data_IF_820503230624
#
_entry.id   IF_820503230624
#
_cell.length_a   1.000
_cell.length_b   1.000
_cell.length_c   1.000
_cell.angle_alpha   90.00
_cell.angle_beta   90.00
_cell.angle_gamma   90.00
#
_symmetry.space_group_name_H-M   'P 1'
#
loop_
_entity.id
_entity.type
_entity.pdbx_description
1 polymer ?
#
# COMPACT_ATOMS: atom_id res chain seq x y z
N UNK A 1 12.31 -31.62 -11.99
CA UNK A 1 11.94 -30.30 -11.55
C UNK A 1 12.65 -29.05 -12.08
N UNK A 2 11.67 -28.12 -12.85
CA UNK A 2 12.43 -27.15 -13.27
C UNK A 2 13.05 -26.09 -12.40
N UNK A 3 14.19 -25.97 -12.12
CA UNK A 3 15.09 -24.98 -11.48
C UNK A 3 14.69 -23.36 -12.06
N UNK A 4 13.40 -22.92 -11.60
CA UNK A 4 12.66 -21.36 -11.57
C UNK A 4 14.30 -20.26 -11.16
N UNK A 5 14.82 -20.15 -11.66
CA UNK A 5 15.88 -19.36 -11.62
C UNK A 5 14.97 -18.19 -10.24
N UNK A 6 15.66 -18.32 -9.14
CA UNK A 6 15.44 -17.41 -8.32
C UNK A 6 16.24 -15.85 -7.97
N UNK A 7 15.62 -14.82 -8.08
CA UNK A 7 15.96 -13.53 -7.67
C UNK A 7 16.97 -13.85 -6.34
N UNK A 8 18.07 -13.19 -6.47
CA UNK A 8 18.86 -13.03 -5.14
C UNK A 8 17.70 -12.97 -3.79
N UNK A 9 17.72 -13.46 -2.77
CA UNK A 9 17.04 -13.38 -1.60
C UNK A 9 15.33 -14.25 -1.38
N UNK A 10 14.99 -14.89 -2.80
CA UNK A 10 13.76 -14.89 -2.96
C UNK A 10 14.02 -16.53 -2.49
N UNK A 11 12.76 -16.93 -1.44
CA UNK A 11 12.78 -18.42 -0.84
C UNK A 11 11.96 -19.10 -1.83
N UNK A 12 10.85 -18.45 -2.51
CA UNK A 12 9.59 -19.24 -3.11
C UNK A 12 9.20 -18.78 -4.27
N UNK A 13 9.14 -19.24 -5.65
CA UNK A 13 8.52 -18.73 -6.75
C UNK A 13 7.23 -18.92 -6.98
N UNK A 14 6.35 -18.46 -6.79
CA UNK A 14 4.97 -19.14 -7.32
C UNK A 14 4.97 -19.48 -8.80
N UNK A 15 4.26 -20.25 -9.12
CA UNK A 15 3.79 -20.56 -10.33
C UNK A 15 2.88 -19.41 -11.34
N UNK A 16 2.00 -18.59 -10.07
CA UNK A 16 1.13 -17.28 -10.81
C UNK A 16 1.28 -15.89 -10.79
N UNK A 17 0.44 -15.30 -10.91
CA UNK A 17 0.85 -14.44 -11.02
C UNK A 17 0.92 -13.40 -9.71
N UNK A 18 2.38 -13.05 -9.19
CA UNK A 18 2.10 -12.42 -8.05
C UNK A 18 3.53 -11.11 -7.82
N UNK A 19 2.92 -10.68 -6.72
CA UNK A 19 3.64 -8.76 -6.56
C UNK A 19 4.42 -9.28 -4.84
N UNK A 20 5.59 -8.97 -5.09
CA UNK A 20 6.66 -8.90 -3.41
C UNK A 20 7.17 -7.62 -3.00
N UNK A 21 7.18 -7.65 -1.99
CA UNK A 21 7.69 -6.90 -1.01
C UNK A 21 9.17 -8.12 0.10
N UNK A 22 9.93 -6.87 0.37
CA UNK A 22 11.11 -7.56 0.90
C UNK A 22 11.24 -6.51 1.85
N UNK A 23 11.65 -6.80 3.42
CA UNK A 23 12.28 -6.34 4.64
C UNK A 23 13.59 -6.75 5.25
N UNK A 24 14.94 -6.08 4.88
CA UNK A 24 15.77 -6.62 5.20
C UNK A 24 16.14 -5.80 6.03
N UNK A 25 17.17 -7.02 7.52
CA UNK A 25 17.71 -6.02 8.51
C UNK A 25 16.96 -5.79 9.61
N UNK A 26 15.42 -6.00 9.53
CA UNK A 26 14.79 -5.65 10.43
C UNK A 26 15.20 -5.80 11.96
N UNK A 27 14.49 -4.86 13.36
CA UNK A 27 15.16 -5.35 14.36
C UNK A 27 14.45 -5.57 15.43
N UNK A 28 13.53 -7.05 14.62
CA UNK A 28 12.85 -8.00 15.13
C UNK A 28 13.27 -9.27 15.61
N UNK A 29 12.26 -9.99 16.45
CA UNK A 29 13.41 -11.36 16.42
C UNK A 29 12.54 -12.24 15.70
N UNK A 30 13.18 -12.91 15.21
CA UNK A 30 12.94 -14.29 13.78
C UNK A 30 11.70 -15.01 14.60
N UNK A 31 12.09 -15.50 16.15
CA UNK A 31 10.90 -16.55 16.45
C UNK A 31 9.43 -15.38 16.34
N UNK A 32 9.36 -14.58 16.76
CA UNK A 32 8.25 -13.80 16.71
C UNK A 32 7.95 -13.38 15.59
N UNK A 33 8.13 -12.97 14.76
CA UNK A 33 8.49 -12.84 13.24
C UNK A 33 7.44 -14.18 12.54
N UNK A 34 8.02 -14.99 13.05
CA UNK A 34 7.55 -16.45 12.31
C UNK A 34 6.68 -16.72 12.25
N UNK A 35 6.01 -17.11 14.03
CA UNK A 35 4.66 -17.09 14.66
C UNK A 35 3.86 -16.10 13.92
N UNK A 36 3.62 -14.76 13.83
CA UNK A 36 3.11 -14.17 13.22
C UNK A 36 2.80 -14.13 11.65
N UNK A 37 3.87 -14.31 10.97
CA UNK A 37 3.80 -15.21 9.72
C UNK A 37 3.00 -16.43 9.40
N UNK A 38 3.40 -17.42 9.94
CA UNK A 38 2.37 -18.59 9.84
C UNK A 38 1.02 -18.28 10.07
N UNK A 39 0.92 -17.10 10.92
CA UNK A 39 -0.90 -16.96 11.45
C UNK A 39 -1.30 -16.71 9.87
N UNK A 40 -0.87 -15.52 9.17
CA UNK A 40 -1.17 -15.11 8.04
C UNK A 40 -1.07 -15.51 7.23
N UNK A 41 0.15 -16.76 7.21
CA UNK A 41 0.05 -17.34 5.41
C UNK A 41 -0.97 -18.30 5.34
N UNK A 42 -1.22 -18.05 4.17
CA UNK A 42 -2.58 -18.79 3.05
C UNK A 42 -3.71 -17.78 3.21
N UNK A 43 -3.90 -16.69 3.83
CA UNK A 43 -4.76 -15.99 3.93
C UNK A 43 -5.51 -15.13 2.95
N UNK A 44 -6.68 -14.56 2.74
CA UNK A 44 -6.83 -13.46 1.52
C UNK A 44 -6.18 -12.45 2.50
N UNK A 45 -5.78 -11.15 1.60
CA UNK A 45 -5.20 -9.96 1.61
C UNK A 45 -5.60 -8.93 2.59
N UNK A 46 -7.28 -9.30 2.51
CA UNK A 46 -8.74 -8.47 3.51
C UNK A 46 -8.39 -9.01 4.80
N UNK A 47 -8.47 -10.41 4.78
CA UNK A 47 -8.19 -11.29 6.46
C UNK A 47 -6.64 -10.85 7.22
N UNK A 48 -5.95 -11.03 6.47
CA UNK A 48 -4.64 -10.95 7.22
C UNK A 48 -4.47 -9.34 7.50
N UNK A 49 -4.90 -8.44 6.69
CA UNK A 49 -4.81 -7.21 7.02
C UNK A 49 -5.77 -6.93 8.53
N UNK A 50 -6.65 -7.53 8.39
CA UNK A 50 -7.47 -7.49 9.68
C UNK A 50 -7.19 -7.98 11.02
N UNK A 51 -6.71 -9.17 10.76
CA UNK A 51 -5.78 -9.32 11.87
C UNK A 51 -4.55 -9.19 12.17
N UNK A 52 -3.93 -8.23 11.78
CA UNK A 52 -2.55 -7.80 11.85
C UNK A 52 -3.42 -6.28 12.74
N UNK A 53 -4.08 -5.89 12.37
CA UNK A 53 -4.69 -4.53 12.88
C UNK A 53 -5.47 -5.26 14.42
N UNK A 54 -6.43 -6.07 14.19
CA UNK A 54 -7.05 -6.32 15.75
C UNK A 54 -5.45 -6.75 16.69
N UNK A 55 -4.17 -7.62 16.22
CA UNK A 55 -3.19 -7.88 16.94
C UNK A 55 -2.55 -6.55 17.46
N UNK A 56 -2.39 -5.55 16.39
CA UNK A 56 -2.03 -3.97 16.58
C UNK A 56 -3.22 -3.63 17.78
N UNK A 57 -4.63 -3.70 17.93
CA UNK A 57 -4.98 -3.22 18.39
C UNK A 57 -5.40 -3.80 19.84
N UNK A 58 -4.52 -4.96 20.43
CA UNK A 58 -4.56 -5.75 21.35
C UNK A 58 -6.10 -6.50 21.55
N UNK A 59 -7.01 -6.37 20.53
CA UNK A 59 -8.22 -7.12 20.57
C UNK A 59 -8.09 -8.54 20.23
N UNK A 60 -7.43 -9.32 19.46
CA UNK A 60 -7.43 -10.77 19.44
C UNK A 60 -5.69 -10.84 20.20
N UNK A 61 -5.31 -12.02 20.40
CA UNK A 61 -3.70 -12.81 20.95
C UNK A 61 -3.08 -13.49 20.04
N UNK A 62 -2.00 -13.76 19.64
CA UNK A 62 -1.67 -15.01 19.44
C UNK A 62 -0.83 -16.39 20.40
N UNK A 63 -0.81 -16.87 20.74
CA UNK A 63 -0.41 -17.77 21.62
C UNK A 63 -0.08 -16.89 22.97
N UNK A 64 -1.20 -15.73 23.28
CA UNK A 64 -1.28 -14.98 24.67
C UNK A 64 -0.09 -14.40 24.71
N UNK A 65 0.02 -13.51 23.10
CA UNK A 65 0.99 -12.14 22.57
C UNK A 65 0.28 -11.96 21.65
N UNK A 66 0.35 -10.48 21.51
CA UNK A 66 0.19 -9.21 20.26
C UNK A 66 1.43 -9.32 19.71
N UNK A 67 3.03 -9.69 19.77
CA UNK A 67 4.02 -9.22 19.03
C UNK A 67 3.92 -7.93 18.31
N UNK A 68 3.41 -6.87 19.20
CA UNK A 68 3.34 -5.56 18.53
C UNK A 68 4.41 -5.24 17.61
N UNK A 69 6.38 -5.55 17.80
CA UNK A 69 6.79 -4.62 16.97
C UNK A 69 7.01 -5.29 15.43
N UNK A 70 6.78 -6.87 15.78
CA UNK A 70 6.50 -7.64 14.58
C UNK A 70 5.08 -7.13 13.34
N UNK A 71 4.10 -6.88 14.18
CA UNK A 71 3.01 -6.49 13.69
C UNK A 71 3.20 -5.61 12.85
N UNK A 72 3.61 -4.77 13.46
CA UNK A 72 4.27 -3.30 12.87
C UNK A 72 4.85 -3.10 11.42
N UNK A 73 6.28 -3.57 11.54
CA UNK A 73 6.81 -3.44 10.51
C UNK A 73 6.11 -4.94 9.13
N UNK A 74 5.64 -5.86 9.47
CA UNK A 74 4.45 -6.56 8.50
C UNK A 74 3.36 -6.09 8.18
N UNK A 75 2.89 -4.98 9.00
CA UNK A 75 1.69 -3.99 7.87
C UNK A 75 2.32 -3.19 6.93
N UNK A 76 3.36 -2.33 7.67
CA UNK A 76 4.23 -1.70 6.63
C UNK A 76 4.43 -2.51 5.35
N UNK A 77 5.39 -3.54 5.40
CA UNK A 77 5.50 -4.60 4.38
C UNK A 77 4.43 -5.07 3.74
N UNK A 78 3.45 -5.14 4.25
CA UNK A 78 2.16 -5.47 3.47
C UNK A 78 1.54 -4.07 2.41
N UNK A 79 1.05 -3.23 2.94
CA UNK A 79 0.71 -1.89 2.31
C UNK A 79 1.96 -1.48 1.27
N UNK A 80 2.83 -1.83 1.20
CA UNK A 80 4.33 -1.95 0.17
C UNK A 80 3.71 -2.84 -0.88
N UNK A 81 3.23 -4.08 -0.57
CA UNK A 81 3.78 -5.04 -0.98
C UNK A 81 2.17 -5.09 -1.98
N UNK A 82 1.08 -4.37 -1.52
CA UNK A 82 -0.27 -4.30 -2.04
C UNK A 82 -0.20 -2.95 -3.25
N UNK A 83 0.89 -1.94 -3.05
CA UNK A 83 1.34 -0.81 -4.11
C UNK A 83 1.41 -1.65 -5.31
N UNK A 84 2.72 -2.46 -4.78
CA UNK A 84 2.98 -3.24 -6.00
C UNK A 84 2.08 -4.30 -6.85
N UNK A 85 1.10 -4.62 -5.92
CA UNK A 85 0.29 -5.40 -6.87
C UNK A 85 -0.80 -4.87 -7.64
N UNK A 86 -0.98 -2.99 -7.18
CA UNK A 86 -1.53 -2.49 -8.25
C UNK A 86 -1.19 -2.09 -9.05
N UNK A 87 0.17 -1.33 -8.61
CA UNK A 87 1.23 -1.44 -10.36
C UNK A 87 1.24 -2.33 -11.28
N UNK A 88 1.20 -3.81 -10.82
CA UNK A 88 1.04 -4.75 -11.48
C UNK A 88 -0.37 -5.04 -12.40
N UNK A 89 -1.22 -4.37 -11.74
CA UNK A 89 -3.02 -4.58 -12.20
C UNK A 89 -3.19 -5.78 -11.59
N UNK A 90 -2.88 -6.30 -10.82
CA UNK A 90 -3.44 -7.49 -10.07
C UNK A 90 -4.95 -7.24 -9.07
N UNK A 91 -5.92 -8.18 -9.28
CA UNK A 91 -6.54 -8.02 -8.62
C UNK A 91 -6.87 -8.22 -7.02
N UNK A 92 -7.12 -7.39 -5.88
CA UNK A 92 -7.06 -7.19 -4.78
C UNK A 92 -7.97 -8.49 -4.33
N UNK A 93 -9.03 -8.43 -4.64
CA UNK A 93 -9.89 -9.96 -3.76
C UNK A 93 -9.38 -11.23 -3.94
N UNK A 94 -8.62 -11.31 -4.97
CA UNK A 94 -7.87 -12.95 -5.73
C UNK A 94 -6.92 -12.95 -4.95
N UNK A 95 -6.13 -12.06 -3.93
CA UNK A 95 -4.59 -12.06 -3.41
C UNK A 95 -4.90 -12.55 -2.37
N UNK A 96 -3.65 -13.33 -2.21
CA UNK A 96 -3.30 -14.83 -1.08
C UNK A 96 -1.96 -14.30 -0.69
N UNK A 97 -2.18 -14.28 0.80
CA UNK A 97 -0.56 -13.80 1.79
C UNK A 97 0.60 -15.31 1.59
N UNK A 98 1.28 -15.04 0.99
CA UNK A 98 2.52 -15.78 1.24
C UNK A 98 3.77 -15.16 1.99
N UNK A 99 3.85 -15.60 3.58
CA UNK A 99 5.11 -14.98 4.35
C UNK A 99 6.04 -15.82 4.75
N UNK A 100 7.01 -15.37 5.15
CA UNK A 100 8.23 -16.16 5.45
C UNK A 100 9.16 -14.85 6.12
N UNK A 101 9.79 -15.65 7.46
CA UNK A 101 11.12 -14.73 8.17
C UNK A 101 12.31 -15.37 8.30
N UNK A 102 13.18 -14.95 7.73
CA UNK A 102 14.57 -15.35 8.04
C UNK A 102 15.11 -14.88 9.02
N UNK A 103 16.76 -15.51 9.30
CA UNK A 103 17.18 -15.14 10.50
C UNK A 103 17.99 -13.79 9.28
N UNK A 104 18.34 -12.81 10.42
CA UNK A 104 19.31 -11.55 9.66
C UNK A 104 20.76 -11.61 10.25
N UNK A 105 21.39 -11.11 9.61
CA UNK A 105 22.90 -10.63 10.39
C UNK A 105 22.83 -10.17 12.26
N UNK A 106 22.85 -11.02 12.86
CA UNK A 106 23.27 -11.28 14.33
C UNK A 106 24.41 -9.60 14.93
N UNK A 107 24.10 -8.84 15.26
CA UNK A 107 24.63 -7.61 15.48
C UNK A 107 25.26 -7.59 16.63
N UNK A 108 26.13 -7.90 16.92
CA UNK A 108 26.86 -7.68 18.44
C UNK A 108 26.82 -6.59 19.20
N UNK A 109 26.11 -6.06 20.63
CA UNK A 109 26.20 -5.21 20.76
C UNK A 109 27.28 -4.73 22.01
N UNK A 110 28.19 -3.44 21.61
CA UNK A 110 28.98 -2.77 22.43
C UNK A 110 28.92 -3.09 23.60
N UNK A 111 29.42 -3.39 25.06
CA UNK A 111 28.93 -3.54 26.11
C UNK A 111 29.73 -3.71 27.57
N UNK A 112 30.19 -3.80 28.17
CA UNK A 112 31.13 -4.19 29.80
C UNK A 112 30.95 -5.66 29.61
N UNK A 113 32.04 -6.66 30.02
CA UNK A 113 32.36 -7.68 30.13
C UNK A 113 31.21 -9.20 30.76
N UNK A 114 30.35 -8.16 31.57
CA UNK A 114 29.59 -9.09 32.59
C UNK A 114 28.28 -9.09 31.30
N UNK A 115 28.29 -8.18 30.44
CA UNK A 115 26.85 -8.40 29.27
C UNK A 115 27.30 -8.86 27.80
N UNK A 116 28.61 -9.59 27.74
CA UNK A 116 29.17 -9.52 26.51
C UNK A 116 28.76 -10.99 26.10
N UNK A 117 28.44 -10.70 24.77
CA UNK A 117 27.59 -12.24 23.86
C UNK A 117 26.22 -11.90 23.75
N UNK A 118 24.94 -10.68 24.30
CA UNK A 118 24.33 -10.49 23.78
C UNK A 118 24.52 -9.68 22.61
N UNK A 119 22.91 -10.64 21.54
CA UNK A 119 23.15 -9.84 19.91
C UNK A 119 21.62 -9.16 19.81
N UNK A 120 21.77 -8.10 19.42
CA UNK A 120 20.34 -7.53 18.62
C UNK A 120 20.42 -8.34 17.53
N UNK A 121 19.16 -8.45 17.70
CA UNK A 121 18.51 -9.96 16.72
C UNK A 121 17.98 -8.90 15.57
N UNK A 122 18.04 -9.29 14.61
CA UNK A 122 17.98 -8.83 13.16
C UNK A 122 16.91 -10.13 12.01
N UNK A 123 15.79 -9.95 11.04
CA UNK A 123 15.69 -10.55 10.62
C UNK A 123 15.36 -10.29 8.70
N UNK A 124 15.03 -10.39 8.33
CA UNK A 124 15.04 -10.13 7.26
C UNK A 124 13.45 -10.85 6.63
N UNK A 125 12.72 -10.23 6.54
CA UNK A 125 11.10 -10.85 5.78
C UNK A 125 10.90 -10.85 4.49
N UNK A 126 10.30 -11.79 3.97
CA UNK A 126 9.83 -11.92 2.52
C UNK A 126 8.06 -12.15 2.80
N UNK A 127 7.30 -11.05 2.21
CA UNK A 127 5.65 -11.13 1.49
C UNK A 127 5.63 -11.11 0.25
N UNK A 128 5.18 -12.34 0.04
CA UNK A 128 4.40 -12.27 -1.48
C UNK A 128 3.12 -12.10 -1.58
N UNK A 129 1.96 -11.71 -2.25
CA UNK A 129 0.95 -11.98 -2.68
C UNK A 129 0.60 -12.35 -4.26
N UNK A 130 0.05 -13.36 -3.72
CA UNK A 130 -0.27 -14.76 -5.20
C UNK A 130 -1.62 -14.80 -5.43
N UNK A 131 -2.21 -14.26 -6.63
CA UNK A 131 -3.22 -14.19 -7.51
C UNK A 131 -3.51 -15.47 -7.16
N UNK A 132 -4.71 -16.20 -6.80
CA UNK A 132 -5.47 -17.41 -6.76
C UNK A 132 -6.64 -17.45 -8.04
N UNK A 133 -6.24 -18.15 -8.42
CA UNK A 133 -7.82 -18.19 -9.64
C UNK A 133 -7.31 -18.33 -10.67
N UNK A 134 -8.08 -18.62 -11.75
CA UNK A 134 -7.83 -19.14 -13.59
C UNK A 134 -7.18 -18.31 -13.62
N UNK A 135 -5.57 -18.65 -14.86
CA UNK A 135 -5.13 -18.24 -15.65
C UNK A 135 -6.19 -17.31 -16.14
N UNK A 136 -5.73 -15.96 -16.46
CA UNK A 136 -6.25 -15.09 -17.34
C UNK A 136 -5.27 -15.75 -18.88
N UNK A 137 -6.51 -16.57 -19.61
CA UNK A 137 -5.59 -16.33 -20.92
C UNK A 137 -5.02 -15.41 -21.61
N UNK A 138 -4.23 -14.03 -20.94
CA UNK A 138 -4.37 -12.98 -22.01
C UNK A 138 -2.97 -12.53 -21.64
N UNK A 139 -2.39 -13.17 -22.70
CA UNK A 139 -0.80 -12.67 -23.24
C UNK A 139 -1.48 -11.24 -24.55
N UNK A 140 -2.60 -10.91 -23.90
CA UNK A 140 -3.20 -9.70 -24.83
C UNK A 140 -2.83 -8.36 -24.03
N UNK A 141 -1.95 -7.57 -24.83
CA UNK A 141 -2.14 -6.20 -24.88
C UNK A 141 -1.49 -5.46 -23.44
N UNK A 142 0.15 -5.13 -23.29
CA UNK A 142 0.51 -4.30 -22.83
C UNK A 142 0.09 -3.19 -23.71
N UNK A 143 -0.39 -2.96 -24.78
CA UNK A 143 -0.56 -2.19 -25.86
C UNK A 143 -2.17 -1.54 -25.30
N UNK A 144 -3.04 -2.52 -24.81
CA UNK A 144 -4.22 -1.55 -24.37
C UNK A 144 -4.29 -1.41 -23.66
N UNK A 145 -3.70 -1.73 -22.10
CA UNK A 145 -3.60 -1.20 -21.07
C UNK A 145 -2.77 0.15 -21.03
N UNK A 146 -1.75 0.96 -22.17
CA UNK A 146 -1.45 2.02 -22.06
C UNK A 146 -2.40 2.49 -22.98
N UNK A 147 -3.52 2.35 -23.64
CA UNK A 147 -4.21 2.62 -24.50
C UNK A 147 -5.79 3.14 -23.73
N UNK A 148 -6.10 2.24 -22.46
CA UNK A 148 -6.74 2.82 -21.40
C UNK A 148 -6.73 3.73 -20.27
N UNK A 149 -5.27 3.43 -20.29
CA UNK A 149 -4.76 4.61 -19.16
C UNK A 149 -4.96 5.54 -19.85
N UNK A 150 -5.04 6.03 -20.80
CA UNK A 150 -5.46 7.01 -21.85
C UNK A 150 -6.72 7.70 -22.02
N UNK A 151 -7.48 6.95 -21.92
CA UNK A 151 -9.07 6.97 -21.95
C UNK A 151 -10.19 6.94 -20.83
N UNK A 152 -9.60 6.76 -20.00
CA UNK A 152 -11.20 6.50 -18.35
C UNK A 152 -10.60 7.95 -17.73
N UNK A 153 -11.49 9.12 -18.04
CA UNK A 153 -11.59 9.88 -16.69
C UNK A 153 -12.04 9.43 -16.02
N UNK A 154 -11.55 9.68 -14.79
CA UNK A 154 -11.96 8.97 -13.36
C UNK A 154 -12.68 9.72 -12.80
N UNK A 155 -14.04 9.25 -12.64
CA UNK A 155 -15.22 10.07 -11.81
C UNK A 155 -15.15 11.14 -11.35
N UNK A 156 -13.82 11.23 -10.64
CA UNK A 156 -13.43 12.50 -9.44
C UNK A 156 -12.98 13.24 -10.04
N UNK A 157 -12.42 13.35 -11.44
CA UNK A 157 -12.07 14.18 -12.54
C UNK A 157 -13.22 15.07 -13.59
N UNK A 158 -14.65 14.21 -13.66
CA UNK A 158 -15.78 14.67 -13.74
C UNK A 158 -16.33 15.56 -12.92
N UNK A 159 -16.10 15.16 -12.05
CA UNK A 159 -16.65 15.74 -10.73
C UNK A 159 -16.05 16.81 -10.40
N UNK A 160 -14.43 16.94 -10.40
CA UNK A 160 -13.91 18.06 -10.34
C UNK A 160 -13.88 19.60 -11.28
N UNK A 161 -14.45 19.01 -12.76
CA UNK A 161 -14.41 19.65 -13.58
C UNK A 161 -16.02 20.39 -13.74
N UNK A 162 -17.03 19.49 -13.14
CA UNK A 162 -18.24 19.92 -12.81
C UNK A 162 -18.68 21.47 -12.29
N UNK A 163 -17.48 21.14 -11.08
CA UNK A 163 -17.21 21.94 -9.81
C UNK A 163 -16.25 23.45 -10.37
N UNK A 164 -15.61 23.00 -11.55
CA UNK A 164 -14.91 24.38 -11.81
C UNK A 164 -15.97 24.72 -12.76
N UNK A 165 -17.03 24.35 -13.58
CA UNK A 165 -17.60 25.15 -14.18
C UNK A 165 -18.91 25.65 -13.73
N UNK A 166 -19.26 25.50 -12.48
CA UNK A 166 -20.18 26.03 -11.82
C UNK A 166 -19.48 27.15 -11.62
N UNK A 167 -18.36 26.84 -10.57
CA UNK A 167 -17.12 28.38 -10.20
C UNK A 167 -17.16 29.22 -11.12
N UNK A 168 -16.96 28.89 -12.58
CA UNK A 168 -16.82 29.89 -13.84
C UNK A 168 -17.84 30.83 -13.69
N UNK A 169 -19.25 30.35 -13.84
CA UNK A 169 -20.37 30.62 -14.12
C UNK A 169 -20.67 31.59 -12.57
N UNK A 170 -20.36 31.43 -11.74
CA UNK A 170 -20.54 32.40 -10.31
C UNK A 170 -19.78 33.45 -10.46
N UNK A 171 -18.57 33.16 -11.18
CA UNK A 171 -17.70 34.01 -11.32
C UNK A 171 -17.76 35.59 -12.43
N UNK A 172 -18.55 34.74 -12.96
CA UNK A 172 -19.01 35.91 -14.76
C UNK A 172 -20.45 36.20 -13.80
N UNK A 173 -21.45 35.48 -13.30
CA UNK A 173 -22.20 36.63 -12.51
C UNK A 173 -22.10 37.63 -11.59
N UNK A 174 -21.08 37.54 -10.71
CA UNK A 174 -20.33 38.36 -9.50
C UNK A 174 -19.76 39.04 -10.44
N UNK A 175 -19.17 39.18 -11.86
CA UNK A 175 -18.68 40.18 -12.37
C UNK A 175 -19.60 40.61 -13.20
N UNK A 176 -20.40 41.12 -13.55
CA UNK A 176 -21.58 41.04 -14.53
C UNK A 176 -22.41 42.15 -13.49
N UNK A 177 -22.85 41.82 -11.86
CA UNK A 177 -23.07 42.47 -10.37
C UNK A 177 -22.32 43.63 -10.67
N UNK A 178 -20.66 43.07 -10.17
CA UNK A 178 -20.23 44.32 -9.96
C UNK A 178 -19.78 45.64 -10.78
N UNK A 179 -20.26 45.29 -12.44
CA UNK A 179 -20.26 46.47 -13.53
C UNK A 179 -21.39 46.85 -13.21
N UNK A 180 -22.42 46.63 -13.21
CA UNK A 180 -23.65 47.30 -13.02
C UNK A 180 -23.68 47.64 -11.54
N UNK A 181 -23.28 47.66 -10.22
CA UNK A 181 -22.88 48.59 -9.11
C UNK A 181 -21.96 49.63 -9.54
N UNK A 182 -20.82 49.10 -10.41
CA UNK A 182 -19.85 50.34 -10.80
C UNK A 182 -20.76 51.28 -11.60
N UNK A 183 -21.50 51.17 -12.55
CA UNK A 183 -22.02 52.03 -13.73
C UNK A 183 -23.32 52.74 -12.75
N UNK A 184 -23.56 52.16 -11.63
CA UNK A 184 -24.21 53.25 -10.81
C UNK A 184 -23.78 54.00 -9.73
N UNK A 185 -22.65 53.59 -9.12
CA UNK A 185 -22.01 54.92 -8.66
C UNK A 185 -21.50 55.70 -9.55
N UNK A 186 -20.97 55.52 -10.82
CA UNK A 186 -20.54 56.73 -11.76
C UNK A 186 -21.71 57.26 -12.20
N UNK A 187 -23.22 56.64 -11.95
CA UNK A 187 -24.31 57.68 -12.07
C UNK A 187 -24.50 58.68 -11.18
N UNK A 188 -24.26 58.45 -9.81
CA UNK A 188 -24.57 58.74 -8.51
C UNK A 188 -23.48 59.92 -8.17
N UNK A 189 -22.16 60.05 -8.84
CA UNK A 189 -21.16 60.57 -8.73
C UNK A 189 -21.57 61.69 -10.04
N UNK A 190 -22.05 61.63 -10.71
CA UNK A 190 -22.22 62.79 -11.73
C UNK A 190 -23.90 63.81 -11.33
N UNK A 191 -24.70 62.89 -10.69
CA UNK A 191 -25.75 63.48 -9.87
C UNK A 191 -24.66 64.65 -8.83
N UNK A 192 -24.02 64.32 -8.41
CA UNK A 192 -23.78 65.22 -7.05
C UNK A 192 -22.59 66.50 -7.72
N UNK A 193 -21.99 66.62 -9.06
CA UNK A 193 -21.39 67.55 -9.35
C UNK A 193 -22.99 68.57 -9.70
#
# INVERSE_FOLDING_TARGET
MKDKKTSPGQTFVPEQNYARAFGTSMRISQKSASLVCRAIKNKPLTRAKRLLEDLKAERRSLAGKYYSKAVKNMLALLNSCEKNAEFKGLDADRLFVHASAHKGANIRRRRRKGAFGSTMKNTNMEILLIERGKERKDKVSKKKVKEQMAKKPTAVEQEIKAEKEGLKREMETLKEEQKELQADVAEAEKRTE
#
